data_IF_474756173396
#
_entry.id   IF_474756173396
#
_cell.length_a   1.000
_cell.length_b   1.000
_cell.length_c   1.000
_cell.angle_alpha   90.00
_cell.angle_beta   90.00
_cell.angle_gamma   90.00
#
_symmetry.space_group_name_H-M   'P 1'
#
loop_
_entity.id
_entity.type
_entity.pdbx_description
1 polymer ?
#
# COMPACT_ATOMS: atom_id res chain seq x y z
N UNK A 1 -50.28 60.66 50.87
CA UNK A 1 -49.70 58.57 51.60
C UNK A 1 -49.67 57.73 50.25
N UNK A 2 -48.72 57.98 49.39
CA UNK A 2 -48.20 57.29 48.58
C UNK A 2 -47.54 56.35 48.54
N UNK A 3 -47.41 55.01 48.54
CA UNK A 3 -46.34 54.30 48.39
C UNK A 3 -46.14 53.82 47.19
N UNK A 4 -44.77 53.78 46.74
CA UNK A 4 -43.94 53.67 45.66
C UNK A 4 -43.25 52.27 46.15
N UNK A 5 -44.11 50.89 45.50
CA UNK A 5 -42.87 49.62 45.03
C UNK A 5 -42.24 49.97 44.17
N UNK A 6 -40.95 49.80 44.62
CA UNK A 6 -39.64 49.26 44.01
C UNK A 6 -39.89 48.27 43.45
N UNK A 7 -39.21 47.45 41.91
CA UNK A 7 -39.50 46.70 41.32
C UNK A 7 -38.25 46.08 40.91
N UNK A 8 -37.39 45.19 41.87
CA UNK A 8 -36.38 45.54 41.23
C UNK A 8 -36.32 44.29 40.19
N UNK A 9 -35.82 44.55 38.65
CA UNK A 9 -35.60 43.67 37.61
C UNK A 9 -33.88 42.83 38.03
N UNK A 10 -34.70 41.22 38.41
CA UNK A 10 -33.01 40.68 38.54
C UNK A 10 -32.45 40.46 36.59
N UNK A 11 -31.55 41.48 36.86
CA UNK A 11 -30.60 40.91 35.57
C UNK A 11 -30.06 39.65 35.46
N UNK A 12 -30.70 38.24 35.33
CA UNK A 12 -29.86 37.24 34.31
C UNK A 12 -28.38 37.55 33.94
N UNK A 13 -27.30 37.63 34.15
CA UNK A 13 -26.19 37.63 33.00
C UNK A 13 -26.41 36.34 32.44
N UNK A 14 -26.97 35.68 31.31
CA UNK A 14 -26.76 34.89 30.36
C UNK A 14 -24.94 34.72 30.79
N UNK A 15 -24.36 33.57 30.94
CA UNK A 15 -23.21 33.07 30.84
C UNK A 15 -23.11 32.78 29.26
N UNK A 16 -22.28 33.56 28.81
CA UNK A 16 -22.19 33.42 26.88
C UNK A 16 -21.01 31.87 27.19
N UNK A 17 -21.79 30.47 27.55
CA UNK A 17 -20.58 29.52 27.40
C UNK A 17 -19.74 29.72 25.92
N UNK A 18 -18.23 30.57 25.84
CA UNK A 18 -17.77 30.63 24.98
C UNK A 18 -17.34 29.12 24.70
N UNK A 19 -17.84 28.65 23.19
CA UNK A 19 -17.51 27.85 22.51
C UNK A 19 -15.79 27.04 22.70
N UNK A 20 -15.36 26.14 23.49
CA UNK A 20 -14.13 25.55 23.77
C UNK A 20 -13.41 25.72 22.15
N UNK A 21 -12.56 26.40 22.02
CA UNK A 21 -12.15 26.02 20.67
C UNK A 21 -10.85 24.44 20.61
N UNK A 22 -11.74 24.22 19.48
CA UNK A 22 -11.15 22.72 19.52
C UNK A 22 -9.31 22.58 18.88
N UNK A 23 -8.87 21.62 19.72
CA UNK A 23 -7.57 21.56 19.02
C UNK A 23 -7.29 21.07 17.32
N UNK A 24 -7.03 21.35 16.82
CA UNK A 24 -6.96 20.99 15.09
C UNK A 24 -5.32 19.99 15.10
N UNK A 25 -5.97 19.20 14.63
CA UNK A 25 -4.73 17.75 14.38
C UNK A 25 -4.90 17.89 12.91
N UNK A 26 -3.53 18.04 12.19
CA UNK A 26 -3.21 17.39 10.67
C UNK A 26 -3.16 16.18 10.15
N UNK A 27 -4.17 15.66 9.30
CA UNK A 27 -3.55 14.38 8.85
C UNK A 27 -3.51 14.51 7.43
N UNK A 28 -1.97 14.09 6.80
CA UNK A 28 -1.89 13.85 5.90
C UNK A 28 -2.06 12.36 5.02
N UNK A 29 -2.41 12.46 4.14
CA UNK A 29 -2.64 11.12 3.11
C UNK A 29 -2.35 11.25 1.41
N UNK A 30 -1.94 10.54 0.90
CA UNK A 30 -1.69 10.00 -0.66
C UNK A 30 -2.61 9.43 -1.47
N UNK A 31 -3.93 8.54 -0.97
CA UNK A 31 -4.74 7.87 -1.08
C UNK A 31 -5.09 8.36 -2.46
N UNK A 32 -4.83 8.11 -3.98
CA UNK A 32 -5.87 8.97 -5.08
C UNK A 32 -7.19 8.25 -5.64
N UNK A 33 -7.67 6.83 -5.26
CA UNK A 33 -8.75 6.63 -5.19
C UNK A 33 -9.78 6.95 -4.49
N UNK A 34 -10.56 7.91 -4.82
CA UNK A 34 -11.67 8.74 -4.40
C UNK A 34 -12.89 8.03 -3.27
N UNK A 35 -12.75 6.92 -3.32
CA UNK A 35 -13.48 6.02 -2.64
C UNK A 35 -12.96 6.19 -0.95
N UNK A 36 -11.65 5.83 -0.95
CA UNK A 36 -10.85 5.92 -0.05
C UNK A 36 -10.68 7.25 0.33
N UNK A 37 -10.67 8.20 -0.48
CA UNK A 37 -10.28 9.23 0.71
C UNK A 37 -11.20 9.60 1.21
N UNK A 38 -12.96 9.21 0.52
CA UNK A 38 -14.31 9.61 0.34
C UNK A 38 -14.85 8.91 1.90
N UNK A 39 -14.01 7.47 2.07
CA UNK A 39 -14.06 6.35 3.32
C UNK A 39 -13.20 7.16 4.61
N UNK A 40 -12.47 7.52 4.18
CA UNK A 40 -11.28 8.30 5.69
C UNK A 40 -11.66 10.09 6.47
N UNK A 41 -12.58 10.31 5.16
CA UNK A 41 -13.09 11.94 5.78
C UNK A 41 -14.68 11.59 6.65
N UNK A 42 -15.12 10.46 6.25
CA UNK A 42 -16.36 9.69 7.25
C UNK A 42 -15.53 9.26 8.24
N UNK A 43 -14.63 8.76 8.55
CA UNK A 43 -14.32 8.01 10.01
C UNK A 43 -13.89 9.27 10.57
N UNK A 44 -12.99 10.51 9.71
CA UNK A 44 -12.53 11.51 10.25
C UNK A 44 -13.76 12.26 11.16
N UNK A 45 -15.08 12.45 10.16
CA UNK A 45 -16.42 13.21 10.51
C UNK A 45 -16.83 12.08 11.87
N UNK A 46 -16.96 11.16 11.90
CA UNK A 46 -17.32 10.36 13.21
C UNK A 46 -16.46 10.84 14.31
N UNK A 47 -15.00 10.84 13.96
CA UNK A 47 -14.77 11.24 15.41
C UNK A 47 -14.59 12.18 15.77
N UNK A 48 -14.64 13.46 15.11
CA UNK A 48 -14.58 15.23 15.13
C UNK A 48 -16.39 14.70 15.85
N UNK A 49 -17.42 14.07 15.90
CA UNK A 49 -18.22 14.53 16.52
C UNK A 49 -18.42 13.97 17.82
N UNK A 50 -17.92 12.88 17.78
CA UNK A 50 -17.88 12.38 19.32
C UNK A 50 -16.89 12.97 20.34
N UNK A 51 -16.54 14.04 19.96
CA UNK A 51 -15.94 14.79 20.88
C UNK A 51 -15.99 16.24 20.84
N UNK A 52 -15.76 16.50 21.86
CA UNK A 52 -15.80 18.66 21.65
C UNK A 52 -14.83 19.28 21.58
N UNK A 53 -13.42 18.54 21.87
CA UNK A 53 -12.11 18.88 22.14
C UNK A 53 -11.11 19.15 20.66
N UNK A 54 -10.95 17.81 20.16
CA UNK A 54 -10.03 17.74 18.44
C UNK A 54 -10.77 18.31 17.57
N UNK A 55 -10.17 19.03 16.54
CA UNK A 55 -10.63 18.88 15.23
C UNK A 55 -9.61 18.24 14.05
N UNK A 56 -9.71 16.87 13.64
CA UNK A 56 -8.85 16.11 12.32
C UNK A 56 -9.54 17.28 11.12
N UNK A 57 -8.10 17.75 10.80
CA UNK A 57 -8.20 18.42 9.36
C UNK A 57 -7.56 17.40 8.26
N UNK A 58 -8.23 16.55 7.38
CA UNK A 58 -7.24 15.80 6.46
C UNK A 58 -6.79 16.97 5.15
N UNK A 59 -5.96 16.56 4.44
CA UNK A 59 -5.09 16.75 3.64
C UNK A 59 -4.45 15.74 2.66
N UNK A 60 -4.95 15.74 1.55
CA UNK A 60 -4.47 14.79 0.28
C UNK A 60 -3.37 15.36 -0.21
N UNK A 61 -2.10 14.72 -0.66
CA UNK A 61 -0.89 15.05 -1.39
C UNK A 61 -0.76 13.97 -2.27
N UNK A 62 -0.73 14.29 -3.49
CA UNK A 62 -0.23 13.15 -4.79
C UNK A 62 1.15 12.26 -4.30
N UNK A 63 0.66 11.33 -4.68
CA UNK A 63 1.67 10.24 -4.29
C UNK A 63 3.05 9.89 -4.10
N UNK A 64 3.18 10.74 -5.98
CA UNK A 64 4.29 10.83 -6.40
C UNK A 64 5.30 12.47 -5.80
N UNK A 65 4.48 13.34 -4.67
CA UNK A 65 5.28 14.04 -4.34
C UNK A 65 5.00 14.03 -2.96
N UNK A 66 4.50 13.14 -2.18
CA UNK A 66 4.10 12.46 -0.46
C UNK A 66 5.21 12.68 0.00
N UNK A 67 5.73 11.50 -0.32
CA UNK A 67 7.22 11.19 0.22
C UNK A 67 8.43 12.27 0.34
N UNK A 68 8.15 13.09 -1.03
CA UNK A 68 9.15 14.70 -0.90
C UNK A 68 8.65 15.30 -0.04
N UNK A 69 7.24 15.35 0.19
CA UNK A 69 6.59 16.55 1.30
C UNK A 69 7.02 16.55 2.56
N UNK A 70 6.65 15.31 2.85
CA UNK A 70 6.93 14.49 4.35
C UNK A 70 8.11 14.98 4.49
N UNK A 71 9.17 14.37 4.16
CA UNK A 71 10.56 14.67 4.20
C UNK A 71 11.27 15.51 4.67
N UNK A 72 10.80 16.72 3.65
CA UNK A 72 11.04 18.12 3.68
C UNK A 72 10.16 18.54 5.41
N UNK A 73 9.10 18.32 5.77
CA UNK A 73 8.53 19.12 6.62
C UNK A 73 9.15 18.26 7.86
N UNK A 74 9.42 16.94 7.80
CA UNK A 74 10.08 16.37 8.89
C UNK A 74 11.44 17.25 9.14
N UNK A 75 12.00 17.36 8.22
CA UNK A 75 13.35 18.13 8.33
C UNK A 75 13.43 19.51 8.60
N UNK A 76 12.04 20.41 8.36
CA UNK A 76 11.66 21.25 8.77
C UNK A 76 11.07 21.58 10.48
N UNK A 77 11.19 20.56 10.95
CA UNK A 77 10.07 20.06 12.02
C UNK A 77 8.72 20.81 11.97
N UNK A 78 8.49 20.52 11.00
CA UNK A 78 6.64 20.55 10.06
C UNK A 78 6.00 19.74 9.94
N UNK A 79 6.00 18.56 10.29
CA UNK A 79 5.63 17.34 9.77
C UNK A 79 4.15 17.40 10.78
N UNK A 80 3.20 17.01 9.49
CA UNK A 80 1.77 17.09 9.80
C UNK A 80 1.42 16.05 11.51
N UNK A 81 0.97 16.27 12.20
CA UNK A 81 0.20 15.54 13.27
C UNK A 81 0.14 13.98 13.08
N UNK A 82 -0.68 13.62 12.11
CA UNK A 82 -0.79 12.37 11.43
C UNK A 82 -0.11 12.07 9.94
N UNK A 83 0.69 11.43 9.55
CA UNK A 83 0.33 10.99 8.48
C UNK A 83 0.32 9.69 8.11
N UNK A 84 -0.43 9.41 6.66
CA UNK A 84 -0.37 7.63 6.51
C UNK A 84 1.08 7.08 5.61
N UNK A 85 1.40 6.33 5.69
CA UNK A 85 2.63 6.24 5.40
C UNK A 85 2.78 4.61 4.61
N UNK A 86 3.60 4.34 3.55
CA UNK A 86 3.80 3.47 2.79
C UNK A 86 4.54 2.18 4.10
N UNK A 87 4.29 1.09 4.07
CA UNK A 87 4.76 0.07 4.86
C UNK A 87 6.79 0.35 4.78
N UNK A 88 6.67 0.20 3.53
CA UNK A 88 7.99 0.26 2.93
C UNK A 88 8.78 1.70 3.01
N UNK A 89 7.89 2.13 3.31
CA UNK A 89 8.71 4.27 3.70
C UNK A 89 9.22 4.14 4.67
N UNK A 90 8.67 3.36 5.92
CA UNK A 90 8.42 3.49 7.23
C UNK A 90 9.70 3.47 8.28
N UNK A 91 10.64 2.86 8.06
CA UNK A 91 12.05 2.86 8.24
C UNK A 91 12.51 3.66 7.98
N UNK A 92 12.28 4.48 6.39
CA UNK A 92 13.40 5.49 6.12
C UNK A 92 12.67 6.91 6.59
N UNK A 93 11.83 6.98 6.62
CA UNK A 93 11.67 7.58 7.28
C UNK A 93 11.14 8.27 9.13
N UNK A 94 10.96 7.12 9.93
CA UNK A 94 11.59 6.97 11.45
C UNK A 94 12.73 7.28 11.49
N UNK A 95 13.74 6.95 10.56
CA UNK A 95 15.13 7.05 11.05
C UNK A 95 15.72 8.80 10.82
N UNK A 96 14.81 9.52 10.46
CA UNK A 96 14.66 11.33 10.89
C UNK A 96 13.99 11.57 11.77
N UNK A 97 14.13 10.54 12.93
CA UNK A 97 12.96 10.85 14.59
C UNK A 97 11.85 11.54 14.83
N UNK A 98 11.14 11.60 13.81
CA UNK A 98 10.07 12.02 14.08
C UNK A 98 8.51 11.37 14.54
N UNK A 99 8.37 10.16 14.47
CA UNK A 99 7.64 9.52 14.60
C UNK A 99 7.29 9.20 16.80
N UNK A 100 6.49 9.39 17.07
CA UNK A 100 6.21 8.92 18.51
C UNK A 100 6.09 7.62 18.81
N UNK A 101 5.99 6.71 20.14
CA UNK A 101 6.34 5.91 20.20
C UNK A 101 4.67 5.63 20.63
N UNK A 102 4.04 4.22 20.41
CA UNK A 102 3.07 4.25 20.59
C UNK A 102 2.25 2.95 21.07
N UNK A 103 3.81 2.34 21.65
CA UNK A 103 4.13 0.56 22.43
C UNK A 103 2.84 0.89 23.33
N UNK A 104 3.11 1.60 24.13
CA UNK A 104 2.24 1.59 25.88
C UNK A 104 0.86 2.22 25.36
N UNK A 105 1.04 3.34 24.87
CA UNK A 105 0.09 4.52 24.21
C UNK A 105 -1.08 3.82 23.52
N UNK A 106 -0.87 2.72 22.86
CA UNK A 106 -2.51 1.67 22.08
C UNK A 106 -2.20 0.21 22.47
N UNK A 107 -2.94 0.12 23.66
CA UNK A 107 -2.51 -1.47 24.09
C UNK A 107 -3.32 -2.32 23.17
N UNK A 108 -4.38 -2.24 22.06
CA UNK A 108 -5.11 -2.58 20.78
C UNK A 108 -3.78 -3.60 20.28
N UNK A 109 -2.54 -2.80 19.79
CA UNK A 109 -1.54 -2.80 18.48
C UNK A 109 -1.02 -4.37 19.25
N UNK A 110 -1.16 -4.93 20.39
CA UNK A 110 -1.02 -6.62 20.97
C UNK A 110 -1.37 -7.41 19.87
N UNK A 111 -2.86 -7.30 19.27
CA UNK A 111 -3.71 -7.54 18.81
C UNK A 111 -3.23 -8.04 17.36
N UNK A 112 -2.70 -7.13 16.93
CA UNK A 112 -1.86 -6.84 15.70
C UNK A 112 -1.47 -8.35 15.05
N UNK A 113 -1.18 -8.96 13.64
CA UNK A 113 -0.95 -9.63 12.94
C UNK A 113 0.62 -8.78 13.12
N UNK A 114 1.97 -10.02 13.57
CA UNK A 114 2.85 -9.70 13.93
C UNK A 114 3.72 -9.21 12.63
N UNK A 115 3.43 -9.94 11.15
CA UNK A 115 3.73 -9.66 9.93
C UNK A 115 3.25 -7.61 9.23
N UNK A 116 2.40 -6.76 9.90
CA UNK A 116 1.29 -6.06 9.71
C UNK A 116 2.46 -5.21 11.03
N UNK A 117 3.44 -5.82 11.73
CA UNK A 117 3.59 -4.75 12.85
C UNK A 117 5.11 -4.63 12.75
N UNK A 118 5.40 -5.82 12.11
CA UNK A 118 6.77 -5.88 11.40
C UNK A 118 7.78 -4.41 11.03
N UNK A 119 7.33 -3.65 10.10
CA UNK A 119 7.83 -2.68 9.21
C UNK A 119 7.71 -1.25 9.96
N UNK A 120 7.15 -1.52 11.46
CA UNK A 120 6.69 -0.23 12.51
C UNK A 120 7.39 -0.48 13.41
N UNK A 121 8.10 -1.20 13.77
CA UNK A 121 8.93 -2.07 14.98
C UNK A 121 10.55 -2.00 14.89
N UNK A 122 10.90 -1.19 15.96
CA UNK A 122 12.39 -0.32 16.00
C UNK A 122 12.88 -0.88 17.42
N UNK A 123 13.74 -1.49 17.29
CA UNK A 123 14.68 -1.72 18.35
C UNK A 123 13.37 -2.21 20.17
N UNK A 124 12.29 -3.26 19.13
CA UNK A 124 11.44 -3.68 20.01
C UNK A 124 10.34 -2.74 20.74
N UNK A 125 9.98 -1.69 19.76
CA UNK A 125 9.10 -1.00 20.23
C UNK A 125 8.02 -0.26 18.86
N UNK A 126 6.94 0.39 19.10
CA UNK A 126 6.17 0.19 17.95
C UNK A 126 5.95 1.74 17.47
N UNK A 127 6.52 2.41 16.90
CA UNK A 127 6.06 3.71 15.87
C UNK A 127 4.99 3.90 15.12
N UNK A 128 4.09 3.06 14.67
CA UNK A 128 3.17 3.34 13.68
C UNK A 128 1.99 2.36 14.08
N UNK A 129 0.27 2.51 13.24
CA UNK A 129 -0.14 1.79 13.72
C UNK A 129 -0.43 1.68 12.27
N UNK A 130 -0.76 -0.11 11.99
CA UNK A 130 -0.63 -0.44 11.06
C UNK A 130 -2.37 -0.22 10.69
N UNK A 131 -2.69 0.39 9.32
CA UNK A 131 -4.14 1.00 9.41
C UNK A 131 -4.89 -0.35 8.35
N UNK A 132 -4.23 -0.43 7.12
CA UNK A 132 -4.42 -1.86 6.63
C UNK A 132 -3.86 -2.44 6.27
N UNK A 133 -3.54 -3.97 5.84
CA UNK A 133 -2.98 -4.58 4.86
C UNK A 133 -3.18 -4.88 3.62
N UNK A 134 -2.14 -5.20 2.31
CA UNK A 134 -2.57 -5.84 1.34
C UNK A 134 -1.28 -6.71 0.93
N UNK A 135 -1.49 -7.74 -0.11
CA UNK A 135 -0.61 -8.20 -0.43
C UNK A 135 -0.72 -8.30 -2.08
N UNK A 136 0.10 -8.58 -3.01
CA UNK A 136 0.29 -8.90 -4.43
C UNK A 136 -0.14 -10.35 -4.74
N UNK A 137 -1.27 -10.55 -5.52
CA UNK A 137 -2.30 -11.88 -6.19
C UNK A 137 -2.34 -11.42 -7.73
N UNK A 138 -2.45 -12.76 -8.50
CA UNK A 138 -2.13 -12.57 -10.21
C UNK A 138 -4.16 -12.49 -10.54
N UNK A 139 -4.62 -11.46 -11.23
CA UNK A 139 -5.50 -11.17 -11.62
C UNK A 139 -5.60 -11.69 -13.10
N UNK A 140 -7.03 -12.67 -13.83
CA UNK A 140 -6.88 -13.02 -14.84
C UNK A 140 -8.28 -13.01 -15.47
N UNK A 141 -8.25 -12.99 -16.37
CA UNK A 141 -9.29 -12.64 -17.70
C UNK A 141 -9.57 -13.76 -17.79
N UNK A 142 -10.71 -14.54 -17.11
CA UNK A 142 -11.54 -15.57 -17.40
C UNK A 142 -11.92 -16.42 -18.99
N UNK A 143 -12.33 -14.91 -19.82
CA UNK A 143 -12.45 -15.37 -20.93
C UNK A 143 -11.32 -15.38 -21.72
N UNK A 144 -10.46 -14.75 -21.86
CA UNK A 144 -9.55 -14.64 -22.63
C UNK A 144 -8.47 -15.92 -22.46
N UNK A 145 -8.54 -16.44 -21.44
CA UNK A 145 -8.12 -17.71 -20.88
C UNK A 145 -9.09 -19.28 -21.32
N UNK A 146 -9.52 -19.03 -21.56
CA UNK A 146 -11.02 -20.06 -21.80
C UNK A 146 -10.92 -20.20 -23.33
N UNK A 147 -11.20 -18.86 -24.34
CA UNK A 147 -11.38 -19.21 -25.89
C UNK A 147 -9.70 -19.25 -26.33
N UNK A 148 -8.41 -19.51 -25.77
CA UNK A 148 -7.32 -19.64 -26.21
C UNK A 148 -6.79 -21.35 -25.71
N UNK A 149 -8.00 -21.31 -24.70
CA UNK A 149 -7.59 -23.32 -24.14
C UNK A 149 -6.21 -23.40 -23.25
N UNK A 150 -6.27 -22.32 -22.01
CA UNK A 150 -5.33 -21.76 -21.53
C UNK A 150 -6.07 -22.25 -19.96
N UNK A 151 -5.18 -22.97 -18.72
CA UNK A 151 -5.65 -22.98 -17.65
C UNK A 151 -4.85 -22.22 -16.92
N UNK A 152 -5.10 -21.68 -15.83
CA UNK A 152 -4.45 -20.51 -14.65
C UNK A 152 -3.05 -21.10 -14.82
N UNK A 153 -2.32 -20.27 -15.18
CA UNK A 153 -0.31 -20.66 -14.83
C UNK A 153 -0.19 -20.86 -13.36
N UNK A 154 0.89 -22.33 -13.19
CA UNK A 154 0.92 -22.32 -11.66
C UNK A 154 2.27 -22.67 -11.69
N UNK A 155 3.21 -22.43 -13.17
CA UNK A 155 4.64 -22.32 -13.35
C UNK A 155 4.96 -21.13 -13.83
N UNK A 156 5.79 -20.25 -14.09
CA UNK A 156 6.45 -19.80 -14.81
C UNK A 156 6.95 -20.03 -16.46
N UNK A 157 6.84 -21.40 -16.54
CA UNK A 157 6.56 -21.91 -18.03
C UNK A 157 5.28 -21.72 -18.48
N UNK A 158 4.30 -22.27 -17.47
CA UNK A 158 3.13 -22.07 -18.14
C UNK A 158 2.24 -20.74 -18.26
N UNK A 159 3.01 -19.57 -17.10
CA UNK A 159 2.66 -18.24 -17.37
C UNK A 159 2.88 -17.43 -18.91
N UNK A 160 4.41 -17.92 -19.19
CA UNK A 160 5.12 -16.95 -20.44
C UNK A 160 4.21 -17.86 -21.31
N UNK A 161 3.86 -19.02 -21.38
CA UNK A 161 3.18 -19.74 -22.99
C UNK A 161 1.79 -19.69 -22.48
N UNK A 162 1.24 -19.14 -21.73
CA UNK A 162 -0.36 -18.73 -21.68
C UNK A 162 -0.20 -17.15 -22.01
N UNK A 163 0.87 -16.27 -21.41
CA UNK A 163 0.71 -14.87 -21.98
C UNK A 163 1.02 -14.61 -23.43
N UNK A 164 1.75 -15.73 -23.83
CA UNK A 164 2.05 -15.45 -25.26
C UNK A 164 0.93 -15.97 -26.31
N UNK A 165 0.14 -16.93 -25.65
CA UNK A 165 -0.90 -17.82 -26.33
C UNK A 165 -2.15 -16.64 -26.53
N UNK A 166 -2.48 -15.91 -25.15
CA UNK A 166 -3.57 -14.69 -25.70
C UNK A 166 -3.13 -14.00 -26.28
N UNK A 167 -1.90 -13.43 -26.46
CA UNK A 167 -1.10 -12.26 -26.64
C UNK A 167 -1.57 -11.73 -28.52
N UNK A 168 -2.44 -10.58 -28.87
CA UNK A 168 -2.35 -10.65 -30.33
C UNK A 168 -2.28 -9.16 -30.76
N UNK A 169 -2.75 -8.20 -31.89
CA UNK A 169 -2.76 -6.57 -32.04
C UNK A 169 -3.29 -5.99 -31.09
N UNK A 170 -4.26 -7.10 -30.89
CA UNK A 170 -5.50 -5.56 -29.91
C UNK A 170 -4.91 -6.11 -28.04
N UNK A 171 -4.71 -7.31 -27.59
CA UNK A 171 -4.33 -7.76 -26.91
C UNK A 171 -2.78 -8.56 -25.90
N UNK A 172 -2.50 -7.80 -24.69
CA UNK A 172 -1.07 -8.27 -24.16
C UNK A 172 -1.31 -9.28 -23.17
N UNK A 173 -0.88 -10.29 -22.98
CA UNK A 173 -1.02 -11.74 -22.44
C UNK A 173 -0.53 -10.89 -20.71
N UNK A 174 0.65 -10.52 -20.69
CA UNK A 174 0.89 -9.89 -19.28
C UNK A 174 1.41 -8.24 -19.33
N UNK A 175 1.29 -7.54 -18.49
CA UNK A 175 1.26 -6.42 -18.18
C UNK A 175 1.83 -6.01 -16.20
N UNK A 176 3.03 -5.45 -16.24
CA UNK A 176 3.39 -5.12 -14.76
C UNK A 176 4.16 -3.57 -14.99
N UNK A 177 3.92 -3.29 -13.81
CA UNK A 177 4.37 -1.33 -13.77
C UNK A 177 6.19 -1.66 -13.67
N UNK A 178 6.69 -0.90 -14.67
CA UNK A 178 8.32 -0.54 -14.65
C UNK A 178 8.77 0.57 -14.74
N UNK A 179 7.89 1.95 -14.03
CA UNK A 179 7.85 3.11 -13.30
C UNK A 179 8.96 2.58 -12.41
N UNK A 180 10.38 4.06 -12.37
CA UNK A 180 11.49 3.85 -10.88
C UNK A 180 10.22 4.17 -10.00
N UNK A 181 9.21 3.87 -9.57
CA UNK A 181 8.47 3.51 -8.04
C UNK A 181 8.64 2.48 -7.34
N UNK A 182 7.72 2.50 -5.92
CA UNK A 182 7.59 1.48 -5.08
C UNK A 182 6.36 0.09 -6.12
N UNK A 183 5.58 0.77 -6.57
CA UNK A 183 4.40 0.21 -7.40
C UNK A 183 5.36 -1.22 -8.15
N UNK A 184 6.59 -0.58 -9.09
CA UNK A 184 7.31 -1.50 -9.86
C UNK A 184 8.10 -2.65 -9.08
N UNK A 185 8.36 -2.35 -7.79
CA UNK A 185 8.99 -3.23 -6.82
C UNK A 185 8.05 -4.49 -6.16
N UNK A 186 6.87 -3.62 -5.53
CA UNK A 186 5.64 -4.48 -5.55
C UNK A 186 5.12 -5.66 -5.97
N UNK A 187 4.85 -5.42 -7.93
CA UNK A 187 4.91 -6.74 -8.59
C UNK A 187 6.25 -6.89 -9.12
N UNK A 188 7.49 -6.42 -8.69
CA UNK A 188 8.49 -7.52 -9.21
C UNK A 188 8.94 -8.58 -8.29
N UNK A 189 8.94 -8.33 -7.16
CA UNK A 189 9.61 -8.61 -5.82
C UNK A 189 8.79 -10.09 -5.89
N UNK A 190 7.60 -10.59 -6.17
CA UNK A 190 7.00 -11.82 -5.97
C UNK A 190 8.02 -12.54 -7.05
N UNK A 191 7.80 -12.25 -8.39
CA UNK A 191 8.71 -12.73 -9.55
C UNK A 191 9.79 -13.42 -9.12
N UNK A 192 11.21 -12.19 -8.44
CA UNK A 192 12.15 -12.28 -8.07
C UNK A 192 12.66 -13.30 -6.95
N UNK A 193 11.13 -13.54 -6.06
CA UNK A 193 11.72 -14.24 -4.57
C UNK A 193 11.24 -15.78 -5.30
N UNK A 194 10.45 -15.98 -5.93
CA UNK A 194 9.88 -17.38 -6.30
C UNK A 194 10.83 -17.93 -6.97
N UNK A 195 11.73 -17.25 -7.72
CA UNK A 195 12.79 -17.41 -8.42
C UNK A 195 14.24 -17.90 -7.67
N UNK A 196 14.18 -17.49 -6.09
CA UNK A 196 15.18 -17.91 -5.29
C UNK A 196 16.07 -16.52 -5.65
N UNK A 197 15.70 -15.38 -5.72
CA UNK A 197 16.44 -14.43 -6.05
C UNK A 197 16.53 -13.22 -4.95
N UNK A 198 17.49 -12.92 -5.03
CA UNK A 198 17.96 -11.79 -4.00
C UNK A 198 18.21 -9.98 -4.38
N UNK A 199 17.42 -9.55 -3.30
CA UNK A 199 17.83 -7.77 -3.89
C UNK A 199 19.07 -7.08 -3.67
N UNK A 200 20.08 -7.82 -3.18
CA UNK A 200 21.51 -7.87 -2.93
C UNK A 200 22.31 -8.34 -3.37
N UNK A 201 21.72 -9.38 -4.59
CA UNK A 201 22.30 -10.14 -5.39
C UNK A 201 22.15 -10.56 -6.40
N UNK A 202 21.33 -9.71 -7.31
CA UNK A 202 20.97 -8.98 -8.52
C UNK A 202 21.44 -9.67 -9.75
N UNK A 203 22.93 -9.52 -9.55
CA UNK A 203 23.59 -10.10 -10.98
C UNK A 203 23.97 -11.51 -10.88
N UNK A 204 23.61 -12.96 -9.53
CA UNK A 204 23.24 -14.11 -9.83
C UNK A 204 22.49 -14.45 -10.25
N UNK A 205 22.74 -15.65 -10.81
CA UNK A 205 21.95 -16.46 -11.43
C UNK A 205 20.17 -16.33 -11.33
N UNK A 206 19.77 -17.09 -9.99
CA UNK A 206 18.41 -16.76 -9.52
C UNK A 206 17.80 -15.54 -9.77
N UNK A 207 18.35 -14.36 -9.21
CA UNK A 207 18.28 -13.12 -9.42
C UNK A 207 17.44 -12.60 -10.87
N UNK A 208 18.59 -12.95 -11.64
CA UNK A 208 18.74 -12.60 -13.59
C UNK A 208 17.66 -13.37 -14.36
N UNK A 209 17.39 -14.87 -13.61
CA UNK A 209 16.10 -15.02 -14.26
C UNK A 209 14.85 -14.43 -14.27
N UNK A 210 14.33 -13.81 -13.06
CA UNK A 210 13.91 -13.18 -13.04
C UNK A 210 13.71 -11.48 -14.01
N UNK A 211 14.43 -11.14 -13.60
CA UNK A 211 14.60 -10.22 -15.05
C UNK A 211 14.81 -10.36 -16.54
N UNK A 212 15.18 -12.10 -16.94
CA UNK A 212 15.43 -12.00 -18.26
C UNK A 212 14.12 -12.95 -18.61
N UNK A 213 13.19 -13.37 -17.59
CA UNK A 213 11.56 -13.60 -17.83
C UNK A 213 11.32 -12.69 -18.51
N UNK A 214 10.71 -11.30 -17.70
CA UNK A 214 10.30 -9.96 -18.11
C UNK A 214 10.99 -9.58 -19.39
N UNK A 215 12.20 -9.71 -19.98
CA UNK A 215 12.87 -9.23 -21.16
C UNK A 215 12.85 -10.58 -22.47
N UNK A 216 12.27 -11.77 -21.84
CA UNK A 216 12.05 -12.44 -23.22
C UNK A 216 10.84 -12.49 -23.39
N UNK A 217 9.62 -12.12 -22.74
CA UNK A 217 8.56 -11.94 -22.77
C UNK A 217 8.07 -10.35 -23.67
N UNK A 218 8.66 -9.65 -23.09
CA UNK A 218 8.63 -8.04 -23.88
C UNK A 218 9.27 -8.19 -25.22
N UNK A 219 10.31 -9.35 -25.64
CA UNK A 219 10.94 -9.34 -27.27
C UNK A 219 10.01 -10.41 -27.88
N UNK A 220 9.38 -11.53 -27.27
CA UNK A 220 8.27 -11.78 -27.46
C UNK A 220 7.07 -11.19 -28.00
N UNK A 221 6.39 -10.08 -27.53
CA UNK A 221 5.78 -9.52 -27.50
C UNK A 221 4.28 -9.82 -26.80
N UNK A 222 4.92 -10.77 -25.73
CA UNK A 222 3.53 -10.62 -24.62
C UNK A 222 3.56 -10.04 -23.54
N UNK A 223 4.61 -9.55 -23.04
CA UNK A 223 4.58 -8.25 -22.64
C UNK A 223 4.16 -7.02 -23.29
N UNK A 224 3.97 -5.99 -22.17
CA UNK A 224 3.40 -4.83 -22.95
C UNK A 224 5.03 -3.99 -22.64
N UNK A 225 5.57 -3.40 -23.70
CA UNK A 225 6.08 -1.74 -23.44
C UNK A 225 6.00 -1.01 -22.75
N UNK A 226 4.71 -0.95 -22.65
CA UNK A 226 4.07 0.40 -22.08
C UNK A 226 3.60 0.20 -20.77
N UNK A 227 4.49 -0.94 -20.40
CA UNK A 227 4.61 -1.09 -18.84
C UNK A 227 5.72 -0.44 -17.87
N UNK A 228 6.66 0.46 -18.97
CA UNK A 228 7.46 1.46 -18.42
C UNK A 228 6.78 2.84 -17.79
N UNK A 229 5.53 3.21 -18.49
CA UNK A 229 4.81 4.53 -18.28
C UNK A 229 3.69 4.00 -17.91
N UNK A 230 3.09 3.05 -17.42
CA UNK A 230 1.49 3.07 -16.42
C UNK A 230 1.99 2.47 -15.10
N UNK A 231 0.89 2.91 -14.08
CA UNK A 231 0.85 2.53 -13.07
C UNK A 231 -0.08 1.55 -12.78
N UNK A 232 0.16 1.22 -11.23
CA UNK A 232 -1.44 -0.13 -11.24
C UNK A 232 -2.60 0.16 -11.41
N UNK A 233 -2.98 1.41 -11.02
CA UNK A 233 -4.36 2.23 -11.60
C UNK A 233 -4.28 2.10 -13.05
N UNK A 234 -3.76 2.42 -13.87
CA UNK A 234 -3.47 2.23 -15.08
C UNK A 234 -3.68 0.91 -16.19
N UNK A 235 -2.86 0.02 -15.51
CA UNK A 235 -3.01 -1.59 -15.55
C UNK A 235 -4.49 -2.04 -15.09
N UNK A 236 -5.29 -1.80 -14.29
CA UNK A 236 -6.14 -1.81 -14.08
C UNK A 236 -7.28 -1.62 -14.81
N UNK A 237 -7.01 -0.22 -15.45
CA UNK A 237 -8.20 0.58 -16.30
C UNK A 237 -7.64 0.10 -17.64
N UNK A 238 -6.16 -0.68 -18.03
CA UNK A 238 -6.19 -1.69 -19.28
C UNK A 238 -6.93 -3.02 -19.26
N UNK A 239 -6.43 -3.54 -18.19
CA UNK A 239 -7.73 -5.18 -17.16
C UNK A 239 -8.77 -4.61 -17.65
N UNK A 240 -9.47 -3.94 -17.31
CA UNK A 240 -10.87 -3.44 -17.31
C UNK A 240 -11.20 -3.17 -19.06
N UNK A 241 -10.81 -2.95 -19.67
CA UNK A 241 -10.88 -2.71 -21.15
C UNK A 241 -10.51 -4.55 -21.94
N UNK A 242 -10.11 -5.05 -21.35
CA UNK A 242 -9.94 -6.29 -21.63
C UNK A 242 -8.52 -6.37 -22.89
N UNK A 243 -7.92 -5.25 -22.46
CA UNK A 243 -6.47 -5.22 -23.40
C UNK A 243 -5.42 -5.71 -22.68
N UNK A 244 -5.35 -6.25 -21.56
CA UNK A 244 -4.64 -7.36 -20.90
C UNK A 244 -5.32 -8.62 -20.21
N UNK A 245 -4.50 -9.59 -20.20
CA UNK A 245 -4.73 -10.67 -19.83
C UNK A 245 -4.53 -10.99 -18.50
N UNK A 246 -3.28 -11.09 -18.28
CA UNK A 246 -3.06 -11.18 -16.88
C UNK A 246 -2.34 -9.74 -16.53
N UNK A 247 -2.63 -9.06 -15.14
CA UNK A 247 -1.75 -8.80 -14.09
C UNK A 247 -1.51 -9.29 -12.91
N UNK A 248 -0.76 -8.13 -11.95
CA UNK A 248 -0.33 -8.35 -10.50
C UNK A 248 -0.96 -7.40 -10.00
N UNK A 249 -1.80 -6.85 -8.93
CA UNK A 249 -2.65 -5.99 -8.12
C UNK A 249 -3.07 -6.56 -6.86
N UNK A 250 -3.08 -5.65 -6.49
CA UNK A 250 -3.60 -5.64 -4.75
C UNK A 250 -4.94 -6.17 -4.82
N UNK A 251 -5.75 -6.53 -3.21
CA UNK A 251 -6.86 -7.30 -3.24
C UNK A 251 -8.25 -5.34 -3.31
N UNK A 252 -7.55 -4.71 -3.38
CA UNK A 252 -7.93 -3.25 -3.57
C UNK A 252 -8.63 -3.13 -4.75
N UNK A 253 -8.26 -3.31 -6.40
CA UNK A 253 -8.25 -3.70 -7.61
C UNK A 253 -9.79 -4.30 -7.73
N UNK A 254 -9.94 -5.40 -6.57
CA UNK A 254 -11.16 -6.29 -7.24
C UNK A 254 -12.82 -5.51 -7.49
N UNK A 255 -13.04 -4.47 -5.93
CA UNK A 255 -14.04 -3.96 -6.20
C UNK A 255 -14.16 -2.62 -7.56
N UNK A 256 -12.68 -1.99 -7.66
CA UNK A 256 -12.80 -1.47 -8.78
C UNK A 256 -12.90 -1.65 -10.22
N UNK A 257 -12.32 -3.07 -10.29
CA UNK A 257 -12.57 -4.07 -11.26
C UNK A 257 -13.95 -4.09 -11.62
N UNK A 258 -14.93 -4.85 -10.50
CA UNK A 258 -16.61 -5.07 -10.57
C UNK A 258 -17.04 -3.93 -11.06
N UNK A 259 -16.90 -2.67 -10.58
CA UNK A 259 -17.48 -1.57 -10.50
C UNK A 259 -17.51 -1.11 -11.99
N UNK A 260 -15.99 -1.06 -12.32
CA UNK A 260 -15.62 -0.47 -13.77
C UNK A 260 -15.61 -1.18 -14.94
N UNK A 261 -16.30 -2.54 -14.78
CA UNK A 261 -16.65 -3.39 -15.74
C UNK A 261 -17.54 -4.73 -15.14
N UNK A 262 -18.76 -4.38 -15.17
CA UNK A 262 -19.28 -5.64 -13.91
C UNK A 262 -19.83 -6.79 -14.94
N UNK A 263 -19.39 -6.68 -16.62
CA UNK A 263 -19.68 -7.66 -17.11
C UNK A 263 -18.10 -8.53 -17.46
N UNK A 264 -17.08 -8.03 -17.08
CA UNK A 264 -15.36 -8.72 -17.11
C UNK A 264 -15.69 -9.69 -16.12
N UNK A 265 -15.39 -11.09 -16.73
CA UNK A 265 -15.52 -12.19 -16.25
C UNK A 265 -13.34 -12.85 -15.63
N UNK A 266 -13.37 -12.30 -14.74
CA UNK A 266 -12.21 -12.36 -13.81
C UNK A 266 -11.90 -12.92 -12.76
N UNK A 267 -10.50 -13.72 -12.43
CA UNK A 267 -10.75 -14.77 -11.48
C UNK A 267 -9.08 -13.93 -10.54
N UNK A 268 -8.73 -14.42 -9.24
CA UNK A 268 -7.39 -14.50 -8.89
C UNK A 268 -6.88 -15.27 -8.11
N UNK A 269 -5.42 -15.65 -8.53
CA UNK A 269 -5.11 -16.72 -8.23
C UNK A 269 -3.35 -15.97 -7.26
N UNK A 270 -2.56 -17.05 -7.04
CA UNK A 270 -1.63 -16.87 -6.46
C UNK A 270 -0.44 -16.65 -7.56
N UNK A 271 0.37 -16.15 -7.11
CA UNK A 271 1.53 -15.68 -8.31
C UNK A 271 2.75 -16.81 -8.80
N UNK A 272 2.74 -17.21 -9.89
CA UNK A 272 3.18 -18.36 -10.60
C UNK A 272 4.82 -18.46 -9.69
N UNK A 273 5.01 -19.54 -9.60
CA UNK A 273 6.52 -20.07 -8.53
C UNK A 273 5.94 -21.35 -7.95
N UNK A 274 4.88 -22.12 -8.57
CA UNK A 274 4.80 -23.88 -7.76
C UNK A 274 5.19 -24.17 -6.10
N UNK A 275 5.52 -24.77 -5.80
CA UNK A 275 5.86 -24.71 -4.18
C UNK A 275 6.64 -23.49 -3.27
N UNK A 276 7.15 -22.78 -4.61
CA UNK A 276 7.99 -21.43 -3.79
C UNK A 276 7.21 -20.23 -4.22
N UNK A 277 5.72 -20.11 -4.82
CA UNK A 277 4.96 -19.15 -4.96
C UNK A 277 5.21 -17.69 -3.59
N UNK A 278 5.36 -16.68 -3.91
CA UNK A 278 5.44 -16.04 -2.88
C UNK A 278 4.51 -14.44 -3.31
N UNK A 279 4.01 -14.10 -2.36
CA UNK A 279 3.37 -12.95 -2.65
C UNK A 279 4.51 -11.25 -1.82
N UNK A 280 4.57 -9.93 -1.99
CA UNK A 280 4.70 -9.33 -1.29
C UNK A 280 3.75 -8.45 -0.41
N UNK A 281 4.11 -8.74 0.81
CA UNK A 281 2.99 -7.74 2.06
C UNK A 281 3.49 -6.00 1.87
N UNK A 282 2.31 -5.53 1.90
CA UNK A 282 2.25 -4.07 1.61
C UNK A 282 1.23 -3.64 2.88
N UNK A 283 1.01 -2.20 2.71
CA UNK A 283 0.22 -1.90 3.96
C UNK A 283 0.56 -0.56 3.92
N UNK A 284 -0.54 0.04 4.42
CA UNK A 284 -0.52 1.59 5.04
C UNK A 284 -0.31 1.96 6.78
N UNK A 285 0.61 2.35 7.43
CA UNK A 285 0.56 2.62 8.32
C UNK A 285 0.79 3.85 8.74
N UNK A 286 -0.32 4.38 10.22
CA UNK A 286 -0.66 6.12 10.42
C UNK A 286 1.02 5.84 11.23
N UNK A 287 1.68 7.31 11.36
CA UNK A 287 2.94 7.46 11.77
C UNK A 287 2.13 8.88 12.56
N UNK A 288 2.17 9.00 13.96
CA UNK A 288 2.42 10.60 14.76
C UNK A 288 3.42 10.83 15.30
N UNK A 289 3.42 12.05 15.15
CA UNK A 289 4.50 13.15 14.87
C UNK A 289 5.02 13.01 16.38
N UNK A 290 6.01 13.14 17.24
CA UNK A 290 6.35 13.65 18.03
C UNK A 290 6.44 15.06 18.53
N UNK A 291 5.44 15.42 18.95
CA UNK A 291 5.29 16.96 19.51
C UNK A 291 4.08 17.02 20.57
N UNK A 292 3.72 18.35 20.73
CA UNK A 292 3.07 18.61 21.70
C UNK A 292 1.26 17.84 21.51
N UNK A 293 1.12 17.98 20.32
CA UNK A 293 0.12 17.35 19.96
C UNK A 293 -0.78 16.09 19.91
N UNK A 294 1.23 15.11 20.21
CA UNK A 294 0.58 13.60 20.08
C UNK A 294 -0.49 12.73 20.91
N UNK A 295 -1.04 13.61 21.67
CA UNK A 295 -1.50 12.73 22.86
C UNK A 295 -3.04 12.56 22.03
N UNK A 296 -3.54 14.18 21.48
CA UNK A 296 -5.25 14.21 20.58
C UNK A 296 -4.92 13.02 19.35
N UNK A 297 -3.71 13.27 18.56
CA UNK A 297 -3.63 12.33 17.87
C UNK A 297 -3.33 10.99 17.95
N UNK A 298 -3.17 10.53 19.26
CA UNK A 298 -3.61 9.12 19.83
C UNK A 298 -4.58 8.69 19.86
N UNK A 299 -5.13 9.65 20.32
CA UNK A 299 -6.83 9.24 20.58
C UNK A 299 -7.64 8.84 19.33
N UNK A 300 -7.35 9.91 18.27
CA UNK A 300 -7.46 9.13 16.82
C UNK A 300 -7.15 7.68 16.13
N UNK A 301 -5.91 7.44 16.77
CA UNK A 301 -5.64 5.80 16.29
C UNK A 301 -6.06 4.85 17.12
N UNK A 302 -6.31 5.15 18.95
CA UNK A 302 -7.25 4.32 19.34
C UNK A 302 -8.45 4.08 18.87
N UNK A 303 -8.96 5.26 18.07
CA UNK A 303 -10.69 5.20 17.91
C UNK A 303 -10.52 4.23 16.96
N UNK A 304 -9.14 3.96 15.60
CA UNK A 304 -9.36 3.30 14.73
C UNK A 304 -9.20 2.02 14.86
N UNK A 305 -8.27 1.36 15.92
CA UNK A 305 -7.82 0.44 16.83
C UNK A 305 -8.68 -0.13 17.63
N UNK A 306 -10.13 0.53 17.85
CA UNK A 306 -11.20 -0.44 18.05
C UNK A 306 -11.77 -1.33 17.66
N UNK A 307 -11.84 -2.53 17.64
CA UNK A 307 -12.28 -4.18 17.06
C UNK A 307 -13.60 -3.79 16.06
N UNK A 308 -14.30 -3.49 16.82
CA UNK A 308 -15.76 -3.64 16.32
C UNK A 308 -15.83 -2.40 15.18
N UNK A 309 -15.03 -1.34 15.13
CA UNK A 309 -14.93 -0.04 14.92
C UNK A 309 -14.42 -0.46 13.31
N UNK A 310 -12.75 -1.12 13.50
CA UNK A 310 -12.65 -1.85 12.44
C UNK A 310 -12.81 -2.66 11.72
N UNK A 311 -13.90 -3.45 11.83
CA UNK A 311 -15.26 -4.16 11.09
C UNK A 311 -15.88 -3.33 10.73
N UNK A 312 -16.04 -2.46 10.86
CA UNK A 312 -17.46 -1.34 10.08
C UNK A 312 -16.29 -0.76 8.60
N UNK A 313 -14.92 -0.16 9.14
CA UNK A 313 -14.45 0.46 8.13
C UNK A 313 -13.65 -0.28 7.36
N UNK A 314 -12.69 -1.51 7.53
CA UNK A 314 -11.63 -2.06 6.81
C UNK A 314 -11.79 -2.87 5.29
N UNK A 315 -13.34 -3.16 5.33
CA UNK A 315 -13.88 -3.94 3.98
C UNK A 315 -13.65 -2.85 3.04
N UNK A 316 -14.51 -1.89 3.36
CA UNK A 316 -14.72 -0.74 2.80
C UNK A 316 -13.35 0.09 1.88
N UNK A 317 -12.77 0.18 2.46
CA UNK A 317 -11.57 0.51 1.59
C UNK A 317 -9.81 -0.65 1.12
N UNK A 318 -11.06 -1.90 1.05
CA UNK A 318 -10.16 -2.66 0.46
C UNK A 318 -9.38 -3.84 0.70
N UNK A 319 -8.89 -3.04 1.65
CA UNK A 319 -7.63 -3.80 2.67
C UNK A 319 -7.88 -5.60 3.31
N UNK A 320 -6.72 -5.90 3.84
CA UNK A 320 -6.80 -6.89 4.79
C UNK A 320 -6.90 -6.25 6.06
N UNK A 321 -7.48 -6.21 7.49
CA UNK A 321 -7.60 -6.04 8.53
C UNK A 321 -6.13 -6.56 8.98
N UNK A 322 -5.50 -5.50 9.86
CA UNK A 322 -4.10 -5.92 10.33
C UNK A 322 -4.46 -6.50 11.38
N UNK A 323 -5.38 -6.55 12.23
CA UNK A 323 -6.03 -7.77 13.40
C UNK A 323 -5.69 -9.18 12.73
N UNK A 324 -6.03 -10.33 13.06
CA UNK A 324 -5.59 -11.37 12.41
C UNK A 324 -7.12 -11.77 12.98
N UNK A 325 -7.23 -11.71 14.13
CA UNK A 325 -9.00 -12.46 14.15
C UNK A 325 -10.40 -11.56 13.67
N UNK A 326 -9.56 -10.20 12.80
CA UNK A 326 -10.99 -9.76 11.51
C UNK A 326 -10.36 -10.02 10.74
N UNK A 327 -9.40 -10.38 10.54
CA UNK A 327 -8.52 -10.97 8.92
C UNK A 327 -9.32 -12.33 8.91
N UNK A 328 -9.37 -13.19 9.80
CA UNK A 328 -9.73 -14.66 9.40
C UNK A 328 -11.26 -14.60 8.67
N UNK A 329 -11.83 -14.00 9.34
CA UNK A 329 -13.67 -13.67 9.38
C UNK A 329 -13.76 -12.86 8.08
N UNK A 330 -12.85 -12.00 7.73
CA UNK A 330 -13.08 -10.85 5.78
C UNK A 330 -13.44 -11.94 5.29
N UNK A 331 -14.42 -11.18 4.18
CA UNK A 331 -14.82 -11.81 2.68
C UNK A 331 -15.31 -13.52 2.99
N UNK A 332 -15.85 -13.51 3.77
CA UNK A 332 -16.67 -14.74 3.45
C UNK A 332 -17.18 -15.74 2.92
N UNK A 333 -18.20 -15.00 2.02
CA UNK A 333 -18.74 -14.79 1.01
C UNK A 333 -18.19 -14.39 -0.57
N UNK A 334 -17.13 -13.82 -0.60
CA UNK A 334 -15.53 -13.55 -1.91
C UNK A 334 -14.47 -13.93 -1.99
N UNK A 335 -14.46 -15.11 -2.77
CA UNK A 335 -13.97 -16.13 -2.66
C UNK A 335 -12.36 -15.16 -3.47
N UNK A 336 -12.67 -14.02 -4.40
CA UNK A 336 -11.37 -13.42 -4.66
C UNK A 336 -10.69 -12.72 -3.62
N UNK A 337 -11.54 -12.16 -2.89
CA UNK A 337 -10.64 -11.35 -1.77
C UNK A 337 -10.70 -12.31 -0.69
N UNK A 338 -10.99 -13.17 -0.05
CA UNK A 338 -10.76 -14.38 0.36
C UNK A 338 -9.29 -14.95 -0.27
N UNK A 339 -8.75 -15.27 -1.34
CA UNK A 339 -7.72 -15.75 -1.51
C UNK A 339 -6.36 -14.76 -1.28
N UNK A 340 -6.96 -13.50 -0.76
CA UNK A 340 -5.53 -12.55 -0.55
C UNK A 340 -4.94 -13.28 0.47
N UNK A 341 -6.00 -13.24 1.61
CA UNK A 341 -6.22 -13.92 3.34
C UNK A 341 -4.64 -14.98 3.03
N UNK A 342 -4.93 -15.83 2.04
CA UNK A 342 -4.09 -17.01 2.16
C UNK A 342 -2.65 -16.48 1.51
N UNK A 343 -2.51 -16.19 0.57
CA UNK A 343 -1.56 -14.98 -0.12
C UNK A 343 -0.77 -14.55 0.67
N UNK A 344 -1.56 -13.41 1.98
CA UNK A 344 -0.76 -12.60 2.96
C UNK A 344 0.04 -13.45 3.69
N UNK A 345 -0.86 -14.41 4.50
CA UNK A 345 -0.17 -15.55 5.41
C UNK A 345 1.16 -16.31 4.79
N UNK A 346 1.52 -16.35 3.45
CA UNK A 346 2.40 -16.74 3.23
C UNK A 346 3.80 -15.50 2.15
N UNK A 347 3.14 -14.23 2.48
CA UNK A 347 3.85 -13.22 1.32
C UNK A 347 5.24 -12.92 2.48
N UNK A 348 6.24 -12.77 1.95
CA UNK A 348 7.36 -11.69 2.14
C UNK A 348 7.15 -10.33 2.23
N UNK A 349 8.21 -9.89 3.45
CA UNK A 349 8.19 -8.16 3.44
C UNK A 349 9.31 -7.67 2.71
N UNK A 350 9.18 -7.09 2.28
CA UNK A 350 10.11 -5.54 1.59
C UNK A 350 11.20 -5.58 2.73
N UNK A 351 12.58 -5.45 2.32
CA UNK A 351 13.47 -5.08 2.92
C UNK A 351 12.79 -3.63 4.18
N UNK A 352 13.02 -4.23 5.57
CA UNK A 352 13.07 -3.32 6.37
C UNK A 352 14.35 -2.70 6.96
N UNK A 353 14.97 -1.20 5.79
CA UNK A 353 15.86 -0.84 6.28
C UNK A 353 15.46 0.59 5.60
N UNK A 354 16.22 1.62 6.77
CA UNK A 354 16.29 3.09 5.92
C UNK A 354 17.16 3.56 4.57
N UNK A 355 17.56 2.30 3.76
CA UNK A 355 18.04 2.12 2.81
C UNK A 355 17.24 1.78 1.67
N UNK A 356 16.21 0.90 2.14
CA UNK A 356 15.08 0.45 1.31
C UNK A 356 14.59 1.30 0.08
N UNK A 357 14.27 2.24 -0.17
CA UNK A 357 13.91 3.51 -0.90
C UNK A 357 14.95 3.75 -2.01
N UNK A 358 16.22 3.39 -1.43
CA UNK A 358 17.30 3.59 -2.73
C UNK A 358 17.85 2.49 -3.55
N UNK A 359 17.36 1.93 -2.46
CA UNK A 359 17.71 0.07 -3.11
C UNK A 359 16.43 -0.22 -4.36
N UNK A 360 15.38 -0.03 -3.96
CA UNK A 360 14.28 -0.09 -4.44
C UNK A 360 14.28 0.65 -5.81
N UNK A 361 14.63 2.21 -5.77
CA UNK A 361 14.67 3.24 -6.87
C UNK A 361 15.67 2.25 -7.78
N UNK A 362 16.99 1.71 -7.30
CA UNK A 362 17.79 1.15 -8.13
C UNK A 362 17.70 -0.39 -8.75
N UNK A 363 16.62 -0.64 -8.39
CA UNK A 363 16.04 -2.27 -8.90
C UNK A 363 14.91 -1.21 -10.26
N UNK A 364 13.83 -0.66 -9.57
CA UNK A 364 12.96 -0.35 -10.33
C UNK A 364 13.72 0.40 -12.04
N UNK A 365 14.61 1.27 -11.33
CA UNK A 365 15.28 1.50 -13.03
C UNK A 365 16.36 0.58 -13.98
N UNK A 366 16.94 -0.56 -13.04
CA UNK A 366 17.21 -1.58 -13.74
C UNK A 366 16.12 -3.07 -14.05
N UNK A 367 15.52 -2.75 -13.84
CA UNK A 367 14.19 -3.50 -14.40
C UNK A 367 13.79 -2.84 -15.96
N UNK A 368 13.69 -1.16 -15.67
CA UNK A 368 13.26 -0.35 -16.96
C UNK A 368 14.33 -0.16 -17.91
N UNK A 369 15.68 -0.53 -17.72
CA UNK A 369 16.91 -0.58 -18.41
C UNK A 369 16.61 -1.93 -19.28
N UNK A 370 16.43 -3.37 -18.75
CA UNK A 370 16.47 -4.53 -19.42
C UNK A 370 15.28 -4.23 -20.30
N UNK A 371 14.27 -3.73 -19.83
CA UNK A 371 13.21 -3.77 -20.98
C UNK A 371 13.12 -2.98 -22.25
N UNK A 372 14.24 -2.01 -22.29
CA UNK A 372 14.00 -0.94 -22.93
C UNK A 372 15.72 -0.61 -23.54
N UNK A 373 16.30 -1.01 -22.93
CA UNK A 373 17.84 -0.85 -23.86
C UNK A 373 18.44 -2.03 -24.55
N UNK A 374 19.07 -1.94 -25.51
CA UNK A 374 19.73 -2.44 -26.23
C UNK A 374 21.32 -3.53 -25.56
N UNK A 375 21.36 -3.00 -24.33
CA UNK A 375 22.85 -3.15 -23.75
C UNK A 375 22.38 -4.81 -22.97
N UNK A 376 23.51 -5.68 -23.02
CA UNK A 376 23.36 -6.68 -22.35
C UNK A 376 22.65 -6.99 -20.84
N UNK A 377 21.61 -7.27 -20.86
CA UNK A 377 21.29 -7.59 -19.13
C UNK A 377 22.24 -8.15 -18.58
N UNK A 378 22.86 -8.72 -18.47
CA UNK A 378 24.18 -9.22 -17.47
C UNK A 378 24.84 -7.81 -17.02
N UNK A 379 25.15 -6.93 -17.90
CA UNK A 379 26.27 -5.53 -17.50
C UNK A 379 25.33 -4.37 -17.12
N UNK A 380 23.86 -4.80 -16.98
CA UNK A 380 22.92 -3.69 -16.69
C UNK A 380 22.97 -4.38 -14.90
N UNK A 381 22.35 -5.42 -14.90
CA UNK A 381 22.88 -6.11 -13.91
C UNK A 381 24.31 -5.73 -12.68
N UNK A 382 25.10 -5.85 -13.44
CA UNK A 382 26.63 -6.00 -12.66
C UNK A 382 26.67 -4.83 -12.13
N UNK A 383 26.19 -3.76 -13.27
CA UNK A 383 26.28 -1.79 -12.51
C UNK A 383 25.34 -1.60 -11.76
N UNK A 384 24.48 -2.11 -11.91
CA UNK A 384 22.99 -2.17 -10.80
C UNK A 384 23.28 -3.45 -9.31
N UNK A 385 24.24 -4.03 -8.97
CA UNK A 385 24.56 -4.83 -7.66
C UNK A 385 25.54 -4.16 -7.65
N UNK A 386 26.48 -3.35 -7.98
CA UNK A 386 27.68 -2.47 -7.48
C UNK A 386 27.10 -0.66 -6.67
N UNK A 387 25.59 -0.64 -7.38
CA UNK A 387 25.21 0.46 -6.66
C UNK A 387 24.48 0.23 -5.04
N UNK A 388 23.70 -0.92 -5.78
CA UNK A 388 23.24 -1.42 -4.39
C UNK A 388 24.36 -1.61 -3.19
N UNK A 389 25.33 -2.85 -3.19
CA UNK A 389 26.51 -3.30 -2.52
C UNK A 389 27.11 -1.58 -1.82
N UNK A 390 27.08 -0.58 -2.28
CA UNK A 390 27.90 0.84 -2.23
C UNK A 390 26.45 1.30 -0.78
N UNK A 391 25.19 0.95 -1.30
CA UNK A 391 24.23 1.79 -0.51
C UNK A 391 24.33 1.10 0.90
N UNK A 392 24.33 -0.99 0.68
CA UNK A 392 24.15 -1.04 1.68
C UNK A 392 25.69 -0.94 2.98
N UNK A 393 26.95 -0.75 2.05
CA UNK A 393 28.19 -0.71 2.41
C UNK A 393 28.14 1.37 3.17
N UNK A 394 26.92 2.10 3.36
CA UNK A 394 26.81 3.19 3.67
C UNK A 394 26.18 3.45 5.29
N UNK A 395 26.05 2.03 5.86
CA UNK A 395 25.17 1.77 7.14
C UNK A 395 25.86 2.49 8.69
#
# INVERSE_FOLDING_TARGET
MTVSLCSCAGCRKKEETKAKVKETIELWHYWDIPDNQRHLEELVEQFNKMQEDIEIEVSYIPDEDFKKQLALAMSEEKMPDIAVVDSSDFQFLHHMKAFADLTDAIPELKEYNEKALEPCTIDGRIYGQPFGVNCTGMFYNKKLLEENGCEVPESWEEFQETAAKISNEDVKGFAITALQTEESMYEFLPILWSMGGDVYRIAEENSKKAFLLLDQMEKEGSLSLQSISLTMGDLTNQFLKGKIGIMFNSSMAIDSIREGNPDLEFGVAPIPGGETSVSVAGGEILAVAENEKKEYAIRFLKFLADKDRMKEYIDAFGFLAPRQDIMEQQFAEDPEKRTFIKMYKAAGIREISPEWPRISLTLSDTLRQILVEEEDPQTILNKSAEKIEKIGAEK
#
